data_IF_804436594409
#
_entry.id   IF_804436594409
#
_cell.length_a   1.000
_cell.length_b   1.000
_cell.length_c   1.000
_cell.angle_alpha   90.00
_cell.angle_beta   90.00
_cell.angle_gamma   90.00
#
_symmetry.space_group_name_H-M   'P 1'
#
loop_
_entity.id
_entity.type
_entity.pdbx_description
1 polymer ?
#
# COMPACT_ATOMS: atom_id res chain seq x y z
N UNK A 1 7.32 10.87 -16.51
CA UNK A 1 6.12 10.81 -16.50
C UNK A 1 5.19 11.84 -16.27
N UNK A 2 4.43 11.70 -17.24
CA UNK A 2 3.25 12.85 -17.30
C UNK A 2 2.39 12.14 -16.86
N UNK A 3 1.97 13.64 -15.44
CA UNK A 3 1.02 13.21 -14.56
C UNK A 3 -0.44 13.25 -14.28
N UNK A 4 -0.77 14.16 -15.33
CA UNK A 4 -2.08 14.63 -16.17
C UNK A 4 -2.60 13.71 -16.85
N UNK A 5 -1.71 12.52 -17.20
CA UNK A 5 -2.55 11.31 -17.98
C UNK A 5 -3.16 10.80 -16.92
N UNK A 6 -3.00 11.12 -15.61
CA UNK A 6 -3.89 10.17 -14.47
C UNK A 6 -4.61 11.20 -13.88
N UNK A 7 -4.82 12.46 -14.14
CA UNK A 7 -6.07 13.19 -13.27
C UNK A 7 -7.38 12.78 -13.55
N UNK A 8 -8.28 12.75 -12.66
CA UNK A 8 -9.59 12.48 -12.28
C UNK A 8 -10.33 13.96 -11.65
N UNK A 9 -11.73 13.95 -11.61
CA UNK A 9 -12.19 14.95 -10.43
C UNK A 9 -13.31 13.91 -9.93
N UNK A 10 -12.44 14.37 -8.50
CA UNK A 10 -13.04 13.73 -7.41
C UNK A 10 -13.65 14.86 -6.27
N UNK A 11 -14.68 14.62 -6.27
CA UNK A 11 -15.48 15.92 -5.07
C UNK A 11 -14.61 15.43 -3.93
N UNK A 12 -14.47 16.61 -2.81
CA UNK A 12 -13.68 16.05 -1.61
C UNK A 12 -14.80 15.62 -0.92
N UNK A 13 -16.14 15.44 -0.95
CA UNK A 13 -16.98 14.94 0.04
C UNK A 13 -17.14 13.13 -0.59
N UNK A 14 -16.41 12.92 -1.29
CA UNK A 14 -16.54 10.93 -1.54
C UNK A 14 -15.10 10.71 -1.40
N UNK A 15 -14.46 12.33 -0.42
CA UNK A 15 -12.99 11.25 0.45
C UNK A 15 -13.24 10.82 1.55
N UNK A 16 -13.38 9.04 2.14
CA UNK A 16 -13.79 8.88 3.42
C UNK A 16 -12.85 9.64 4.43
N UNK A 17 -13.22 10.02 5.34
CA UNK A 17 -12.60 10.71 6.59
C UNK A 17 -12.60 9.64 7.63
N UNK A 18 -13.60 8.51 7.92
CA UNK A 18 -13.44 7.41 8.63
C UNK A 18 -14.03 5.89 7.87
N UNK A 19 -13.07 4.85 8.74
CA UNK A 19 -13.32 3.61 7.36
C UNK A 19 -14.91 3.16 7.74
N UNK A 20 -15.40 2.30 6.95
CA UNK A 20 -16.68 1.80 7.47
C UNK A 20 -16.59 0.92 8.35
N UNK A 21 -17.79 0.83 9.30
CA UNK A 21 -18.30 0.08 10.13
C UNK A 21 -18.97 -1.09 9.86
N UNK A 22 -19.38 -1.91 10.06
CA UNK A 22 -18.08 -2.97 9.79
C UNK A 22 -17.25 -2.80 8.52
N UNK A 23 -15.94 -3.35 8.97
CA UNK A 23 -14.49 -3.18 7.88
C UNK A 23 -14.92 -3.61 6.63
N UNK A 24 -15.64 -4.81 6.36
CA UNK A 24 -15.54 -5.27 5.01
C UNK A 24 -17.23 -5.08 4.85
N UNK A 25 -18.07 -4.20 5.19
CA UNK A 25 -19.03 -3.71 4.36
C UNK A 25 -18.86 -2.37 3.37
N UNK A 26 -17.35 -1.95 3.12
CA UNK A 26 -17.03 -1.35 2.17
C UNK A 26 -17.24 -1.68 0.87
N UNK A 27 -18.01 -0.82 0.19
CA UNK A 27 -17.88 -1.04 -1.20
C UNK A 27 -16.41 -1.69 -1.90
N UNK A 28 -16.94 -2.68 -2.76
CA UNK A 28 -15.82 -3.33 -3.29
C UNK A 28 -16.36 -2.91 -4.91
N UNK A 29 -15.35 -2.20 -5.70
CA UNK A 29 -15.15 -2.48 -7.05
C UNK A 29 -14.81 -3.41 -8.06
N UNK A 30 -15.34 -4.05 -8.65
CA UNK A 30 -14.43 -5.47 -9.64
C UNK A 30 -14.83 -5.07 -10.79
N UNK A 31 -13.19 -5.02 -11.18
CA UNK A 31 -12.97 -4.23 -12.08
C UNK A 31 -12.49 -5.81 -13.38
N UNK A 32 -12.96 -6.37 -14.06
CA UNK A 32 -12.29 -7.65 -15.10
C UNK A 32 -11.41 -6.82 -16.38
N UNK A 33 -10.49 -7.89 -16.41
CA UNK A 33 -9.19 -7.54 -17.62
C UNK A 33 -10.37 -6.83 -18.91
N UNK A 34 -9.49 -6.48 -19.93
CA UNK A 34 -9.99 -6.41 -21.22
C UNK A 34 -11.63 -5.58 -21.33
N UNK A 35 -11.95 -4.88 -20.33
CA UNK A 35 -13.01 -3.94 -20.18
C UNK A 35 -14.50 -4.38 -20.04
N UNK A 36 -14.83 -5.89 -19.46
CA UNK A 36 -15.39 -7.01 -19.51
C UNK A 36 -16.41 -6.58 -18.20
N UNK A 37 -16.72 -5.20 -18.53
CA UNK A 37 -17.71 -4.74 -17.08
C UNK A 37 -17.40 -4.09 -15.88
N UNK A 38 -18.06 -3.54 -15.25
CA UNK A 38 -17.75 -2.59 -13.76
C UNK A 38 -19.01 -3.78 -12.75
N UNK A 39 -18.58 -4.07 -11.25
CA UNK A 39 -19.55 -4.40 -10.76
C UNK A 39 -19.45 -3.70 -9.29
N UNK A 40 -20.18 -3.96 -8.95
CA UNK A 40 -20.29 -2.76 -7.38
C UNK A 40 -20.66 -4.39 -6.67
N UNK A 41 -19.70 -4.54 -5.17
CA UNK A 41 -19.88 -5.57 -4.78
C UNK A 41 -19.30 -4.50 -2.79
N UNK A 42 -19.63 -5.85 -2.01
CA UNK A 42 -18.74 -5.51 -0.62
C UNK A 42 -18.00 -6.56 -0.38
N UNK A 43 -16.52 -5.67 0.03
CA UNK A 43 -15.75 -6.37 0.42
C UNK A 43 -15.93 -7.81 1.09
N UNK A 44 -16.75 -7.91 1.70
CA UNK A 44 -17.33 -9.33 2.32
C UNK A 44 -17.85 -10.40 1.26
N UNK A 45 -18.04 -9.60 -0.19
CA UNK A 45 -18.45 -10.46 -0.53
C UNK A 45 -16.83 -11.24 -1.74
N UNK A 46 -15.66 -10.70 -1.33
CA UNK A 46 -14.57 -11.17 -1.49
C UNK A 46 -14.16 -12.52 -1.71
N UNK A 47 -14.34 -13.34 -1.13
CA UNK A 47 -14.73 -14.31 -0.89
C UNK A 47 -15.36 -15.62 -1.69
N UNK A 48 -15.93 -14.68 -2.62
CA UNK A 48 -17.02 -15.52 -3.52
C UNK A 48 -16.27 -15.31 -5.11
N UNK A 49 -15.22 -14.46 -5.29
CA UNK A 49 -14.46 -14.01 -5.93
C UNK A 49 -13.47 -14.83 -6.78
N UNK A 50 -12.92 -15.66 -5.12
CA UNK A 50 -11.78 -16.71 -5.52
C UNK A 50 -11.90 -17.82 -6.03
N UNK A 51 -10.79 -18.37 -6.08
CA UNK A 51 -11.04 -20.17 -6.70
C UNK A 51 -10.36 -20.75 -5.25
N UNK A 52 -10.44 -21.45 -5.64
CA UNK A 52 -8.82 -22.86 -5.37
C UNK A 52 -7.97 -22.74 -5.57
N UNK A 53 -6.71 -22.50 -5.10
CA UNK A 53 -5.26 -22.40 -5.63
C UNK A 53 -5.25 -20.55 -5.73
N UNK A 54 -5.76 -19.83 -5.68
CA UNK A 54 -5.66 -18.55 -5.16
C UNK A 54 -4.63 -18.20 -3.94
N UNK A 55 -3.80 -17.23 -4.15
CA UNK A 55 -2.95 -16.76 -2.95
C UNK A 55 -3.19 -15.32 -2.78
N UNK A 56 -3.86 -15.07 -1.30
CA UNK A 56 -3.58 -13.31 -0.80
C UNK A 56 -2.77 -12.89 0.12
N UNK A 57 -1.70 -11.95 -1.02
CA UNK A 57 -0.22 -11.75 -0.38
C UNK A 57 -0.72 -10.32 0.30
N UNK A 58 -1.06 -10.68 1.80
CA UNK A 58 -0.95 -9.19 2.45
C UNK A 58 0.23 -8.84 2.82
N UNK A 59 0.42 -7.67 3.04
CA UNK A 59 1.55 -6.86 3.67
C UNK A 59 1.02 -6.39 5.04
N UNK A 60 2.26 -7.36 5.59
CA UNK A 60 2.52 -6.68 7.19
C UNK A 60 3.41 -5.85 6.91
N UNK A 61 3.18 -4.58 7.43
CA UNK A 61 4.46 -3.72 7.64
C UNK A 61 4.69 -3.35 9.16
N UNK A 62 5.91 -3.81 9.35
CA UNK A 62 6.71 -4.38 10.35
C UNK A 62 8.01 -3.02 10.40
N UNK A 63 7.33 -1.56 11.42
CA UNK A 63 8.81 -0.83 11.40
C UNK A 63 9.90 -1.41 12.07
N UNK A 64 10.99 -1.33 11.23
CA UNK A 64 12.39 -1.68 12.08
C UNK A 64 12.95 -0.63 12.70
N UNK A 65 13.15 -0.38 13.79
CA UNK A 65 13.57 0.76 14.46
C UNK A 65 14.86 0.79 14.48
N UNK A 66 15.67 0.63 13.52
CA UNK A 66 17.49 0.54 13.69
C UNK A 66 18.32 0.72 12.44
N UNK A 67 18.46 2.82 12.39
CA UNK A 67 18.85 3.75 11.86
C UNK A 67 20.04 3.45 12.95
N UNK A 68 20.63 3.83 12.12
CA UNK A 68 22.21 4.18 13.34
C UNK A 68 22.92 5.47 12.88
N UNK A 69 23.06 6.33 13.22
CA UNK A 69 23.64 7.75 13.21
C UNK A 69 25.14 7.84 13.00
N UNK A 70 26.14 8.09 12.80
CA UNK A 70 27.61 8.06 12.89
C UNK A 70 28.43 8.98 12.39
N UNK A 71 29.70 9.41 12.40
CA UNK A 71 30.81 10.25 11.58
C UNK A 71 31.53 9.00 11.49
N UNK A 72 32.17 9.16 10.05
CA UNK A 72 32.55 8.55 9.36
C UNK A 72 34.29 9.39 9.36
N UNK A 73 35.35 8.72 9.88
CA UNK A 73 36.53 9.22 10.06
C UNK A 73 37.42 9.22 9.18
N UNK A 74 38.54 9.47 8.01
CA UNK A 74 38.95 9.40 7.35
C UNK A 74 40.48 10.34 7.43
N UNK A 75 41.56 10.01 7.85
CA UNK A 75 42.61 10.91 8.29
C UNK A 75 41.57 12.36 8.87
N UNK A 76 42.41 13.23 8.59
CA UNK A 76 41.31 14.57 8.45
C UNK A 76 39.79 14.94 8.79
N UNK A 77 39.60 13.99 7.62
CA UNK A 77 38.55 14.64 6.82
C UNK A 77 37.17 13.33 8.08
N UNK A 78 35.95 14.15 7.72
CA UNK A 78 34.65 14.03 8.95
C UNK A 78 33.67 13.81 8.00
N UNK A 79 32.89 12.84 7.70
CA UNK A 79 31.58 12.65 6.98
C UNK A 79 30.67 11.95 7.95
N UNK A 80 29.73 12.47 7.89
CA UNK A 80 27.93 11.99 8.47
C UNK A 80 27.60 11.18 8.12
N UNK A 81 27.39 9.61 8.18
CA UNK A 81 26.82 8.47 7.71
C UNK A 81 25.67 7.87 8.62
N UNK A 82 24.76 7.02 8.01
CA UNK A 82 23.34 6.30 8.53
C UNK A 82 23.62 5.28 8.06
N UNK A 83 23.11 4.28 8.87
CA UNK A 83 22.99 2.76 8.78
C UNK A 83 22.12 2.65 8.67
N UNK A 84 20.73 1.94 8.15
CA UNK A 84 19.63 1.06 8.14
C UNK A 84 20.26 -0.51 8.41
N UNK A 85 19.76 -0.85 9.86
CA UNK A 85 19.88 -2.12 10.35
C UNK A 85 18.86 -2.94 9.56
N UNK A 86 19.43 -4.19 8.56
CA UNK A 86 18.36 -4.71 7.90
C UNK A 86 18.46 -6.25 8.82
N UNK A 87 17.29 -6.80 9.13
CA UNK A 87 17.03 -8.11 9.62
C UNK A 87 17.77 -9.14 8.46
N UNK A 88 18.87 -10.12 9.19
CA UNK A 88 19.74 -11.37 8.33
C UNK A 88 18.73 -12.32 8.42
N UNK A 89 18.02 -12.76 7.55
CA UNK A 89 17.44 -13.83 7.53
C UNK A 89 18.10 -15.02 7.39
#
# INVERSE_FOLDING_TARGET
MRVDLFDFDLPEDRIALRPAEPRDSARMLVVRPGGAGLADRAVSDLPSLLKEGDVLVFNDTKVIPAQLKGIRKRGEAQAQVEATLHMRV
#
